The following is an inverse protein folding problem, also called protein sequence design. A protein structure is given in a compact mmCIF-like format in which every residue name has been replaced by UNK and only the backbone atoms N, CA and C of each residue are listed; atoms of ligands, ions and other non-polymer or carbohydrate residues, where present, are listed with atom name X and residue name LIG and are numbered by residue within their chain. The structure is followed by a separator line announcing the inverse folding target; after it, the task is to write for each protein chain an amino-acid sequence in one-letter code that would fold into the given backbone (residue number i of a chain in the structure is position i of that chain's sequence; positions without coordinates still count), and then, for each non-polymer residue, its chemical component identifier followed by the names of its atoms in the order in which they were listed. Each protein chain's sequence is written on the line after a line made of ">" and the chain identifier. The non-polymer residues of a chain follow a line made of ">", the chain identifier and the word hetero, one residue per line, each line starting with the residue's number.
data_IF_900848635140
#
_entry.id   IF_900848635140
#
_cell.length_a   1.000
_cell.length_b   1.000
_cell.length_c   1.000
_cell.angle_alpha   90.00
_cell.angle_beta   90.00
_cell.angle_gamma   90.00
#
_symmetry.space_group_name_H-M   'P 1'
#
loop_
_entity.id
_entity.type
_entity.pdbx_description
1 polymer ?
#
# COMPACT_ATOMS: atom_id res chain seq x y z
N UNK A 1 6.53 -12.96 7.55
CA UNK A 1 6.32 -12.86 6.07
C UNK A 1 7.02 -13.15 4.97
N UNK A 2 5.85 -13.73 3.76
CA UNK A 2 6.89 -14.36 2.38
C UNK A 2 7.40 -13.13 1.77
N UNK A 3 8.39 -13.78 1.07
CA UNK A 3 9.31 -12.46 0.56
C UNK A 3 8.09 -11.86 -0.67
N UNK A 4 7.92 -10.71 -0.71
CA UNK A 4 7.38 -10.36 -2.33
C UNK A 4 8.34 -10.10 -3.97
N UNK A 5 7.54 -10.25 -4.64
CA UNK A 5 7.92 -10.14 -5.90
C UNK A 5 9.24 -9.02 -6.55
N UNK A 6 8.77 -7.81 -5.65
CA UNK A 6 9.30 -6.72 -6.15
C UNK A 6 11.14 -6.57 -6.05
N UNK A 7 11.27 -6.25 -7.09
CA UNK A 7 13.12 -6.18 -6.48
C UNK A 7 13.45 -4.19 -6.59
N UNK A 8 13.16 -3.94 -4.95
CA UNK A 8 12.99 -2.16 -4.85
C UNK A 8 14.29 -2.10 -4.24
N UNK A 9 14.94 -0.80 -4.94
CA UNK A 9 15.93 -0.40 -4.53
C UNK A 9 16.00 0.48 -3.22
N UNK A 10 16.99 -0.31 -2.18
CA UNK A 10 17.12 0.10 -0.84
C UNK A 10 17.43 1.59 -0.65
N UNK A 11 16.65 2.33 -0.28
CA UNK A 11 17.42 4.20 0.36
C UNK A 11 17.22 4.22 1.34
N UNK A 12 18.55 4.04 2.18
CA UNK A 12 18.93 4.03 3.25
C UNK A 12 18.40 4.35 4.20
N UNK A 13 17.21 3.48 5.11
CA UNK A 13 16.13 3.36 5.92
C UNK A 13 17.09 2.50 6.81
N UNK A 14 17.68 3.61 8.69
CA UNK A 14 18.44 2.56 9.04
C UNK A 14 17.54 2.03 10.21
N UNK A 15 17.18 0.57 10.00
CA UNK A 15 16.15 -0.23 10.38
C UNK A 15 16.92 -0.97 11.99
N UNK A 16 18.30 -0.39 12.20
CA UNK A 16 18.92 -0.91 13.53
C UNK A 16 18.80 0.26 14.73
N UNK A 17 18.63 1.16 14.15
CA UNK A 17 18.28 2.44 15.48
C UNK A 17 17.22 1.77 16.38
N UNK A 18 17.93 1.86 17.89
CA UNK A 18 16.58 1.26 18.82
C UNK A 18 15.15 1.12 18.47
N UNK A 19 14.54 2.06 18.86
CA UNK A 19 13.20 2.69 18.39
C UNK A 19 12.71 2.06 17.06
N UNK A 20 13.32 2.41 16.18
CA UNK A 20 13.41 1.78 14.11
C UNK A 20 12.60 0.23 14.59
N UNK A 21 14.07 -0.23 14.91
CA UNK A 21 14.20 -1.52 15.05
C UNK A 21 12.93 -1.98 16.51
N UNK A 22 12.67 -1.99 17.23
CA UNK A 22 11.64 -2.16 18.14
C UNK A 22 10.04 -1.64 17.71
N UNK A 23 9.94 -1.03 16.57
CA UNK A 23 9.00 -0.59 15.86
C UNK A 23 8.62 -1.55 14.70
N UNK A 24 9.62 -2.01 13.92
CA UNK A 24 9.75 -3.31 12.81
C UNK A 24 9.17 -4.27 13.69
N UNK A 25 9.96 -4.40 14.77
CA UNK A 25 9.33 -5.75 15.50
C UNK A 25 8.17 -5.89 15.53
N UNK A 26 7.50 -4.83 16.24
CA UNK A 26 5.73 -4.75 16.24
C UNK A 26 5.18 -4.72 15.59
N UNK A 27 5.54 -4.12 14.28
CA UNK A 27 4.82 -4.08 12.23
C UNK A 27 4.81 -5.47 12.20
N UNK A 28 6.21 -6.44 12.32
CA UNK A 28 6.27 -7.57 11.76
C UNK A 28 5.29 -8.83 12.27
N UNK A 29 5.19 -8.33 14.22
CA UNK A 29 4.74 -9.33 14.63
C UNK A 29 3.10 -9.06 14.26
N UNK A 30 2.58 -8.50 14.53
CA UNK A 30 1.34 -7.57 14.12
C UNK A 30 0.60 -8.37 12.73
N UNK A 31 1.55 -7.93 11.65
CA UNK A 31 1.50 -8.78 10.21
C UNK A 31 1.46 -10.29 10.53
N UNK A 32 1.66 -10.85 11.29
CA UNK A 32 1.55 -12.33 11.45
C UNK A 32 -0.19 -12.54 11.57
N UNK A 33 -0.83 -11.57 11.70
CA UNK A 33 -2.57 -11.88 12.20
C UNK A 33 -2.64 -11.72 10.58
N UNK A 34 -3.84 -12.32 10.12
CA UNK A 34 -4.75 -11.79 8.94
C UNK A 34 -5.66 -11.02 9.49
N UNK A 35 -5.12 -9.86 9.88
CA UNK A 35 -6.24 -9.21 10.19
C UNK A 35 -5.41 -7.45 9.71
N UNK A 36 -6.24 -6.26 9.36
CA UNK A 36 -5.47 -4.99 9.35
C UNK A 36 -4.85 -4.30 10.72
N UNK A 37 -3.77 -4.02 10.40
CA UNK A 37 -3.28 -3.55 11.06
C UNK A 37 -3.21 -1.64 11.23
N UNK A 38 -3.32 -1.16 12.17
CA UNK A 38 -3.49 0.13 12.91
C UNK A 38 -2.02 0.73 13.23
N UNK A 39 -1.58 1.89 12.87
CA UNK A 39 -0.08 2.26 13.53
C UNK A 39 -0.66 3.88 14.12
N UNK A 40 -0.71 3.68 15.66
CA UNK A 40 -0.88 4.84 16.42
C UNK A 40 0.80 5.29 16.87
N UNK A 41 0.64 6.85 17.12
CA UNK A 41 2.04 7.39 17.76
C UNK A 41 1.72 9.49 17.44
N UNK A 42 2.63 9.67 17.52
CA UNK A 42 2.49 11.15 17.46
C UNK A 42 2.94 11.53 15.83
N UNK A 43 2.44 12.40 15.31
CA UNK A 43 3.17 13.20 13.76
C UNK A 43 4.56 13.16 14.05
N UNK A 44 5.08 12.94 12.89
CA UNK A 44 6.27 13.35 12.46
C UNK A 44 7.53 11.90 13.27
N UNK A 45 6.65 10.97 13.91
CA UNK A 45 7.83 9.50 14.34
C UNK A 45 8.22 8.47 13.23
N UNK A 46 8.02 8.80 11.93
CA UNK A 46 7.86 7.78 10.52
C UNK A 46 7.41 6.67 11.12
N UNK A 47 6.16 7.05 10.80
CA UNK A 47 5.55 5.66 10.91
C UNK A 47 5.33 5.42 8.95
N UNK A 48 4.92 6.39 8.66
CA UNK A 48 4.68 6.10 7.21
C UNK A 48 6.18 5.63 6.41
N UNK A 49 6.91 6.65 7.15
CA UNK A 49 8.79 6.16 6.00
C UNK A 49 8.73 4.50 6.83
N UNK A 50 8.78 3.86 7.91
CA UNK A 50 8.61 2.58 8.73
C UNK A 50 8.02 1.62 7.44
N UNK A 51 6.56 2.00 7.14
CA UNK A 51 5.99 0.88 6.09
C UNK A 51 6.28 0.66 4.61
N UNK A 52 6.78 1.47 4.54
CA UNK A 52 7.13 1.94 2.71
C UNK A 52 8.69 1.50 3.00
N UNK A 53 9.57 1.50 4.02
CA UNK A 53 11.08 0.69 4.07
C UNK A 53 10.77 -0.86 3.80
N UNK A 54 9.94 -1.02 5.21
CA UNK A 54 9.39 -2.60 4.92
C UNK A 54 9.14 -3.41 3.67
N UNK A 55 7.64 -2.73 3.87
CA UNK A 55 7.47 -3.07 1.87
C UNK A 55 8.74 -3.24 1.15
N UNK A 56 9.61 -2.41 0.82
CA UNK A 56 10.99 -2.00 0.18
C UNK A 56 11.56 -3.18 0.17
N UNK A 57 11.71 -3.14 1.81
CA UNK A 57 13.10 -4.43 2.09
C UNK A 57 12.88 -5.85 1.63
N UNK A 58 11.26 -6.07 2.14
CA UNK A 58 10.22 -7.43 1.86
C UNK A 58 10.03 -7.50 0.39
N UNK A 59 9.94 -7.27 -0.29
CA UNK A 59 9.88 -6.80 -1.72
C UNK A 59 8.34 -6.72 -2.17
N UNK A 60 7.73 -6.16 -1.37
CA UNK A 60 6.37 -6.10 -1.29
C UNK A 60 5.73 -4.69 -2.07
N UNK A 61 4.90 -4.79 -2.81
CA UNK A 61 4.27 -3.32 -3.42
C UNK A 61 3.41 -2.79 -2.34
N UNK A 62 3.86 -0.78 -2.05
CA UNK A 62 3.17 -0.70 -0.99
C UNK A 62 2.59 0.98 -1.68
N UNK A 63 1.32 0.14 -1.74
CA UNK A 63 0.18 1.19 -3.00
C UNK A 63 -0.22 2.07 -1.49
N UNK A 64 -0.05 3.39 -1.10
CA UNK A 64 -0.24 4.15 -0.59
C UNK A 64 -2.08 4.90 -0.99
N UNK A 65 -2.80 4.97 -0.07
CA UNK A 65 -3.94 5.85 -0.47
C UNK A 65 -4.48 6.45 0.55
N UNK A 66 -4.22 7.82 0.06
CA UNK A 66 -4.81 9.38 1.21
C UNK A 66 -6.10 9.50 1.19
N UNK A 67 -6.99 9.18 2.12
CA UNK A 67 -8.62 9.44 2.33
C UNK A 67 -8.67 11.31 2.49
N UNK A 68 -9.85 11.29 1.86
CA UNK A 68 -10.05 12.21 2.64
C UNK A 68 -11.98 12.46 2.04
N UNK A 69 -12.43 13.81 2.64
CA UNK A 69 -13.94 13.84 2.23
C UNK A 69 -14.92 13.83 1.20
N UNK A 70 -13.83 14.17 0.14
CA UNK A 70 -14.05 14.22 -1.42
C UNK A 70 -13.50 12.73 -2.13
N UNK A 71 -13.16 11.95 -1.35
CA UNK A 71 -13.02 10.53 -1.71
C UNK A 71 -14.14 9.58 -1.66
N UNK A 72 -14.54 9.12 -3.32
CA UNK A 72 -15.84 8.39 -3.52
C UNK A 72 -15.24 7.52 -3.62
N UNK A 73 -16.26 6.28 -3.40
CA UNK A 73 -15.94 4.42 -3.76
C UNK A 73 -15.58 4.63 -4.95
N UNK A 74 -16.23 5.22 -6.07
CA UNK A 74 -15.54 4.79 -7.42
C UNK A 74 -14.25 5.06 -7.71
N UNK A 75 -13.40 6.16 -6.82
CA UNK A 75 -11.82 6.28 -6.80
C UNK A 75 -11.38 4.68 -5.95
N UNK A 76 -11.95 4.50 -5.05
CA UNK A 76 -11.23 3.37 -4.40
C UNK A 76 -11.71 1.90 -5.34
N UNK A 77 -12.75 1.58 -5.47
CA UNK A 77 -12.84 0.30 -6.33
C UNK A 77 -13.11 -0.03 -7.93
N UNK A 78 -13.76 1.16 -8.52
CA UNK A 78 -13.81 1.19 -9.85
C UNK A 78 -15.24 1.93 -10.17
N UNK A 79 -15.13 2.51 -11.65
CA UNK A 79 -16.06 2.74 -12.17
C UNK A 79 -16.01 2.26 -13.57
N UNK A 80 -17.47 2.21 -14.57
CA UNK A 80 -17.09 2.32 -15.55
C UNK A 80 -17.05 3.65 -16.26
N UNK A 81 -15.64 3.25 -17.25
CA UNK A 81 -15.20 4.49 -17.85
C UNK A 81 -15.62 4.39 -19.66
N UNK A 82 -15.64 5.70 -19.99
CA UNK A 82 -15.61 5.43 -22.20
C UNK A 82 -14.61 5.07 -22.13
N UNK A 83 -14.36 4.09 -23.23
CA UNK A 83 -12.78 3.56 -23.61
C UNK A 83 -13.47 3.85 -25.07
N UNK A 84 -12.35 3.87 -26.48
CA UNK A 84 -12.65 3.92 -27.69
C UNK A 84 -12.09 2.44 -28.23
N UNK A 85 -13.11 1.74 -28.81
CA UNK A 85 -13.17 0.87 -29.62
C UNK A 85 -13.56 1.38 -31.62
N UNK A 86 -12.91 0.15 -31.92
CA UNK A 86 -13.03 -0.13 -33.16
C UNK A 86 -14.81 0.26 -34.08
N UNK A 87 -15.42 0.37 -33.09
CA UNK A 87 -17.12 0.20 -32.97
C UNK A 87 -17.58 1.43 -32.72
N UNK A 88 -16.24 2.38 -32.13
CA UNK A 88 -16.74 3.51 -31.77
C UNK A 88 -16.69 3.79 -29.80
N UNK A 89 -17.25 4.58 -29.08
CA UNK A 89 -17.41 5.05 -27.46
C UNK A 89 -17.85 3.82 -27.05
N UNK A 90 -17.74 2.90 -26.36
CA UNK A 90 -18.12 1.78 -25.68
C UNK A 90 -17.59 2.28 -23.93
N UNK A 91 -18.73 1.86 -22.69
CA UNK A 91 -18.18 2.04 -21.49
C UNK A 91 -17.33 0.46 -21.14
N UNK A 92 -16.24 0.32 -20.37
CA UNK A 92 -15.83 -0.29 -20.02
C UNK A 92 -15.35 -0.45 -18.43
N UNK A 93 -15.75 -1.60 -17.56
CA UNK A 93 -15.11 -1.43 -16.48
C UNK A 93 -13.63 -1.03 -15.93
N UNK A 94 -13.67 -0.21 -15.15
CA UNK A 94 -11.96 0.42 -14.77
C UNK A 94 -11.99 0.06 -13.58
N UNK A 95 -10.77 -0.96 -12.87
CA UNK A 95 -10.67 -1.21 -11.61
C UNK A 95 -10.06 0.26 -11.07
N UNK A 96 -10.33 0.75 -9.48
CA UNK A 96 -9.96 1.79 -8.99
C UNK A 96 -8.41 1.51 -8.24
N UNK A 97 -7.84 2.27 -7.40
CA UNK A 97 -6.52 2.04 -6.77
C UNK A 97 -6.54 1.01 -5.66
N UNK A 98 -7.81 0.56 -4.94
CA UNK A 98 -7.83 -0.49 -3.85
C UNK A 98 -7.91 -1.82 -4.47
N UNK A 99 -8.94 -1.63 -5.68
CA UNK A 99 -9.64 -3.15 -6.03
C UNK A 99 -8.38 -3.39 -7.02
N UNK A 100 -7.67 -2.80 -7.75
CA UNK A 100 -6.34 -3.46 -7.98
C UNK A 100 -5.30 -3.68 -7.07
N UNK A 101 -4.94 -3.45 -5.82
CA UNK A 101 -4.01 -3.60 -4.71
C UNK A 101 -4.35 -4.86 -4.43
N UNK A 102 -5.98 -4.96 -4.37
CA UNK A 102 -6.65 -6.37 -3.55
C UNK A 102 -6.37 -7.56 -4.64
N UNK A 103 -6.02 -7.14 -5.85
CA UNK A 103 -5.75 -8.57 -6.89
C UNK A 103 -4.75 -8.86 -7.41
N UNK A 104 -3.58 -7.50 -6.68
CA UNK A 104 -2.06 -8.09 -6.95
C UNK A 104 -1.10 -8.63 -5.81
N UNK A 105 -1.79 -8.26 -4.67
CA UNK A 105 -1.48 -8.37 -3.79
C UNK A 105 -1.84 -9.76 -2.99
#
# INVERSE_FOLDING_TARGET
>A
IEKGNQHLEDKGFEFLAPTTRRNVLRVLRAMQLPKPVLLEGSPGVGKTSLVTALGKYSGHKVVRINLSEQTDIMDLLGSDLPVESEEGLQFAWSDGILLQALREG
#
